data_IF_869434229431
#
_entry.id   IF_869434229431
#
_cell.length_a   1.000
_cell.length_b   1.000
_cell.length_c   1.000
_cell.angle_alpha   90.00
_cell.angle_beta   90.00
_cell.angle_gamma   90.00
#
_symmetry.space_group_name_H-M   'P 1'
#
loop_
_entity.id
_entity.type
_entity.pdbx_description
1 polymer ?
#
# COMPACT_ATOMS: atom_id res chain seq x y z
N UNK A 1 19.46 13.22 -7.05
CA UNK A 1 17.98 12.67 -6.56
C UNK A 1 17.26 13.61 -6.76
N UNK A 2 16.52 13.99 -8.42
CA UNK A 2 16.04 15.02 -8.18
C UNK A 2 13.96 14.69 -7.29
N UNK A 3 13.99 15.54 -5.94
CA UNK A 3 13.11 15.44 -5.05
C UNK A 3 11.98 16.22 -6.07
N UNK A 4 10.97 15.47 -5.90
CA UNK A 4 9.44 15.95 -6.98
C UNK A 4 8.97 17.11 -6.32
N UNK A 5 9.13 18.16 -7.55
CA UNK A 5 8.70 19.21 -7.05
C UNK A 5 7.33 19.66 -6.44
N UNK A 6 7.17 20.93 -5.46
CA UNK A 6 5.93 20.72 -4.22
C UNK A 6 4.65 20.74 -5.27
N UNK A 7 4.59 21.80 -6.10
CA UNK A 7 3.55 21.46 -7.18
C UNK A 7 3.04 20.45 -7.52
N UNK A 8 4.31 19.55 -7.38
CA UNK A 8 3.54 18.03 -8.54
C UNK A 8 3.62 17.01 -7.22
N UNK A 9 4.23 17.45 -5.68
CA UNK A 9 3.79 16.52 -4.94
C UNK A 9 2.44 17.09 -4.15
N UNK A 10 2.13 18.39 -4.27
CA UNK A 10 0.72 17.93 -3.87
C UNK A 10 -0.34 18.10 -5.08
N UNK A 11 0.09 17.66 -6.13
CA UNK A 11 -0.98 17.48 -7.35
C UNK A 11 -1.41 15.95 -6.98
N UNK A 12 0.28 15.18 -6.73
CA UNK A 12 -0.01 13.55 -6.38
C UNK A 12 -0.62 13.13 -5.34
N UNK A 13 -0.45 13.94 -4.10
CA UNK A 13 -1.54 13.62 -2.85
C UNK A 13 -2.60 13.60 -3.00
N UNK A 14 -3.18 14.49 -3.94
CA UNK A 14 -4.83 14.74 -4.82
C UNK A 14 -5.24 13.40 -5.10
N UNK A 15 -4.19 13.15 -6.22
CA UNK A 15 -4.63 12.08 -7.21
C UNK A 15 -4.38 10.50 -7.46
N UNK A 16 -3.44 10.42 -6.90
CA UNK A 16 -2.38 9.29 -6.68
C UNK A 16 -3.53 8.54 -5.78
N UNK A 17 -3.75 7.31 -6.17
CA UNK A 17 -4.85 6.09 -5.57
C UNK A 17 -4.07 4.85 -5.03
N UNK A 18 -2.68 4.82 -5.26
CA UNK A 18 -2.43 4.05 -4.78
C UNK A 18 -0.41 3.74 -4.92
N UNK A 19 0.20 3.34 -4.52
CA UNK A 19 1.33 2.77 -4.78
C UNK A 19 1.58 0.89 -5.23
N UNK A 20 1.94 0.82 -6.72
CA UNK A 20 1.63 -0.61 -6.96
C UNK A 20 3.12 -1.20 -6.41
N UNK A 21 3.25 -2.42 -5.60
CA UNK A 21 3.95 -3.50 -5.32
C UNK A 21 4.07 -4.77 -5.78
N UNK A 22 5.24 -5.04 -6.54
CA UNK A 22 5.51 -6.16 -7.13
C UNK A 22 6.47 -6.79 -7.17
N UNK A 23 7.09 -7.93 -6.16
CA UNK A 23 8.18 -8.76 -6.15
C UNK A 23 8.91 -9.25 -7.29
N UNK A 24 10.22 -9.02 -7.21
CA UNK A 24 11.28 -9.89 -8.64
C UNK A 24 10.55 -11.54 -8.39
N UNK A 25 10.01 -11.37 -10.31
CA UNK A 25 10.37 -13.03 -10.76
C UNK A 25 8.48 -13.49 -10.32
N UNK A 26 7.88 -12.22 -9.74
CA UNK A 26 6.00 -12.57 -9.50
C UNK A 26 5.44 -12.38 -11.20
N UNK A 27 4.60 -12.68 -11.34
CA UNK A 27 4.33 -12.84 -12.32
C UNK A 27 2.80 -12.52 -11.88
N UNK A 28 2.68 -11.12 -12.69
CA UNK A 28 0.52 -10.42 -12.38
C UNK A 28 0.34 -9.74 -13.35
N UNK A 29 0.50 -10.51 -14.63
CA UNK A 29 -0.21 -9.86 -15.47
C UNK A 29 -1.69 -9.14 -15.92
N UNK A 30 -2.81 -10.31 -15.06
CA UNK A 30 -3.82 -10.41 -14.77
C UNK A 30 -4.63 -8.89 -13.73
N UNK A 31 -3.70 -8.88 -12.57
CA UNK A 31 -3.83 -7.75 -11.90
C UNK A 31 -3.37 -6.50 -12.02
N UNK A 32 -2.20 -6.32 -13.22
CA UNK A 32 -2.10 -5.32 -14.12
C UNK A 32 -3.13 -4.85 -14.90
N UNK A 33 -3.42 -5.86 -15.88
CA UNK A 33 -4.23 -5.50 -16.73
C UNK A 33 -5.81 -5.45 -15.93
N UNK A 34 -6.31 -5.95 -14.89
CA UNK A 34 -7.09 -5.43 -14.26
C UNK A 34 -7.16 -3.60 -13.86
N UNK A 35 -6.31 -3.23 -13.20
CA UNK A 35 -5.61 -2.08 -12.35
C UNK A 35 -5.54 -0.94 -13.77
N UNK A 36 -5.49 -1.60 -14.43
CA UNK A 36 -4.61 -0.35 -16.30
C UNK A 36 -6.92 -0.51 -16.31
N UNK A 37 -7.75 -1.56 -16.12
CA UNK A 37 -8.98 -1.24 -16.71
C UNK A 37 -9.57 -0.54 -15.64
N UNK A 38 -8.95 -1.07 -14.40
CA UNK A 38 -10.08 0.15 -13.26
C UNK A 38 -9.65 1.49 -13.20
N UNK A 39 -8.47 1.79 -13.52
CA UNK A 39 -7.53 3.50 -13.30
C UNK A 39 -7.22 4.01 -14.36
N UNK A 40 -8.34 3.88 -15.23
CA UNK A 40 -8.13 4.36 -16.37
C UNK A 40 -8.13 6.09 -16.07
N UNK A 41 -8.69 6.86 -15.26
CA UNK A 41 -8.98 8.14 -14.92
C UNK A 41 -8.13 8.62 -14.02
N UNK A 42 -7.27 7.64 -12.96
CA UNK A 42 -6.80 7.79 -12.15
C UNK A 42 -5.38 7.39 -11.79
N UNK A 43 -4.33 8.52 -11.67
CA UNK A 43 -2.91 8.20 -11.36
C UNK A 43 -2.74 6.68 -9.96
N UNK A 44 -1.58 5.60 -10.72
CA UNK A 44 -1.25 4.91 -10.04
C UNK A 44 0.52 5.07 -9.81
N UNK A 45 0.92 4.94 -8.64
CA UNK A 45 2.21 5.44 -8.77
C UNK A 45 3.24 4.16 -8.83
N UNK A 46 4.42 3.93 -9.12
CA UNK A 46 4.92 2.74 -8.66
C UNK A 46 6.78 3.58 -8.76
N UNK A 47 7.67 2.56 -7.83
CA UNK A 47 9.07 3.22 -7.23
C UNK A 47 9.71 2.70 -8.45
N UNK A 48 10.42 3.28 -8.90
CA UNK A 48 11.93 3.63 -9.78
C UNK A 48 12.60 2.28 -9.46
N UNK A 49 12.66 1.59 -8.04
CA UNK A 49 14.16 0.76 -7.44
C UNK A 49 13.17 -0.41 -8.12
N UNK A 50 12.09 -0.68 -8.24
CA UNK A 50 11.46 -1.98 -8.82
C UNK A 50 12.19 -2.36 -10.64
N UNK A 51 12.15 -1.22 -11.34
CA UNK A 51 12.37 -1.50 -12.75
C UNK A 51 11.74 -2.07 -13.32
N UNK A 52 10.34 -2.07 -13.32
CA UNK A 52 9.47 -2.28 -14.36
C UNK A 52 8.99 -1.36 -15.27
N UNK A 53 8.91 -2.31 -16.37
CA UNK A 53 8.99 -1.43 -17.92
C UNK A 53 7.46 -1.65 -18.45
N UNK A 54 6.71 -0.83 -17.35
CA UNK A 54 5.00 -0.57 -18.03
C UNK A 54 4.64 0.00 -18.65
N UNK A 55 4.48 -0.17 -19.94
CA UNK A 55 3.09 0.82 -20.75
C UNK A 55 1.98 0.92 -20.18
N UNK A 56 1.50 1.70 -19.16
CA UNK A 56 0.31 2.10 -18.76
C UNK A 56 0.56 3.86 -18.39
N UNK A 57 -0.66 4.69 -19.45
CA UNK A 57 -0.02 5.91 -19.50
C UNK A 57 -0.16 6.40 -18.05
N UNK A 58 -1.37 6.18 -16.93
CA UNK A 58 -1.32 6.45 -16.08
C UNK A 58 -0.88 5.89 -14.51
N UNK A 59 -0.18 4.92 -14.83
CA UNK A 59 1.02 4.69 -14.15
C UNK A 59 2.49 5.54 -13.95
N UNK A 60 2.70 6.23 -12.86
CA UNK A 60 3.99 7.30 -12.48
C UNK A 60 4.75 6.14 -11.79
N UNK A 61 6.02 6.46 -12.71
CA UNK A 61 7.36 6.01 -12.11
C UNK A 61 7.72 7.02 -11.43
N UNK A 62 7.71 7.26 -9.94
CA UNK A 62 8.25 8.00 -8.89
C UNK A 62 9.42 7.66 -8.46
N UNK A 63 10.45 8.96 -8.39
CA UNK A 63 12.06 8.81 -8.44
C UNK A 63 11.92 7.92 -7.00
N UNK A 64 13.50 7.38 -6.43
CA UNK A 64 13.26 6.83 -5.27
C UNK A 64 13.97 7.31 -4.17
N UNK A 65 13.32 7.04 -2.91
CA UNK A 65 13.62 7.81 -1.67
C UNK A 65 14.91 7.08 -1.23
N UNK A 66 14.92 6.09 -1.25
CA UNK A 66 15.90 5.15 -0.78
C UNK A 66 16.34 3.56 -1.81
N UNK A 67 16.97 2.86 -1.77
CA UNK A 67 17.30 1.82 -2.91
C UNK A 67 16.55 0.23 -2.49
N UNK A 68 16.32 0.39 -1.47
CA UNK A 68 15.35 -1.13 -1.06
C UNK A 68 14.08 -0.73 -1.44
N UNK A 69 13.89 -1.62 -2.33
CA UNK A 69 12.76 -1.29 -2.80
C UNK A 69 10.94 -1.91 -2.42
N UNK A 70 10.83 -2.52 -1.11
CA UNK A 70 10.14 -2.66 -0.33
C UNK A 70 9.68 -1.43 0.99
N UNK A 71 11.05 -0.94 1.27
CA UNK A 71 11.19 0.52 1.87
C UNK A 71 10.56 1.36 1.17
N UNK A 72 10.67 1.90 -0.16
CA UNK A 72 10.80 3.34 -0.67
C UNK A 72 9.06 2.50 -1.17
N UNK A 73 8.55 1.76 -1.64
CA UNK A 73 7.12 1.62 -1.71
C UNK A 73 6.21 1.82 -0.62
N UNK A 74 7.02 1.43 0.95
CA UNK A 74 6.64 2.13 2.00
C UNK A 74 6.24 4.11 2.27
N UNK A 75 7.81 4.29 2.09
CA UNK A 75 7.59 5.88 2.27
C UNK A 75 7.17 6.53 1.22
N UNK A 76 7.09 6.04 -0.10
CA UNK A 76 5.95 6.35 -1.13
C UNK A 76 4.26 6.74 -0.78
N UNK A 77 4.30 5.33 -0.48
CA UNK A 77 2.60 5.36 -0.23
C UNK A 77 2.57 6.09 1.62
N UNK A 78 3.26 6.21 2.37
CA UNK A 78 2.75 6.95 3.47
C UNK A 78 2.75 8.76 2.85
N UNK A 79 4.35 9.13 2.51
CA UNK A 79 4.48 10.23 1.65
C UNK A 79 3.59 11.08 0.94
N UNK A 80 2.87 10.13 -0.03
CA UNK A 80 1.75 10.56 -1.08
C UNK A 80 -0.04 10.02 0.33
N UNK A 81 0.29 10.08 0.89
CA UNK A 81 -1.05 9.60 1.74
C UNK A 81 -2.41 8.76 0.95
N UNK A 82 -1.54 7.43 0.53
CA UNK A 82 -2.38 6.68 -0.53
C UNK A 82 -1.93 5.20 0.01
N UNK A 83 -2.69 4.07 -0.27
CA UNK A 83 -2.49 2.98 0.15
C UNK A 83 -1.77 2.22 -1.23
N UNK A 84 -0.93 0.69 -0.36
CA UNK A 84 0.04 0.17 -1.21
C UNK A 84 -1.27 -0.57 -1.61
N UNK A 85 -1.05 -1.45 -2.65
CA UNK A 85 -1.39 -2.32 -3.71
C UNK A 85 -0.40 -3.46 -4.05
N UNK A 86 -0.19 -4.10 -3.56
CA UNK A 86 0.59 -5.71 -3.66
C UNK A 86 -0.13 -6.56 -4.67
N UNK A 87 0.35 -6.74 -5.57
CA UNK A 87 0.35 -7.68 -6.32
C UNK A 87 1.15 -8.89 -6.37
N UNK A 88 0.01 -10.12 -5.96
CA UNK A 88 0.10 -11.00 -5.78
C UNK A 88 -0.19 -11.31 -4.31
N UNK A 89 -0.37 -12.45 -3.66
CA UNK A 89 0.02 -12.59 -2.25
C UNK A 89 1.19 -12.97 -1.97
N UNK A 90 2.06 -13.63 -3.03
CA UNK A 90 3.56 -13.90 -2.89
C UNK A 90 4.15 -12.67 -2.81
N UNK A 91 3.90 -11.62 -3.20
CA UNK A 91 5.01 -10.34 -2.73
C UNK A 91 4.33 -9.50 -1.68
N UNK A 92 3.58 -10.25 -0.70
CA UNK A 92 3.76 -9.85 0.50
C UNK A 92 4.70 -10.40 1.57
N UNK A 93 5.07 -11.48 0.55
CA UNK A 93 6.34 -12.22 1.89
C UNK A 93 7.60 -11.40 1.71
N UNK A 94 7.82 -10.27 1.05
CA UNK A 94 8.50 -9.41 0.96
C UNK A 94 8.29 -8.19 2.64
N UNK A 95 7.48 -7.87 2.73
CA UNK A 95 7.35 -7.35 3.58
C UNK A 95 6.68 -8.63 5.49
N UNK A 96 6.76 -9.37 5.38
CA UNK A 96 6.09 -10.12 6.25
C UNK A 96 6.46 -9.60 7.52
N UNK A 97 7.90 -9.41 8.19
CA UNK A 97 8.42 -9.09 9.40
C UNK A 97 7.64 -7.95 10.17
N UNK A 98 7.04 -6.84 8.63
CA UNK A 98 6.12 -5.64 9.09
C UNK A 98 4.88 -5.45 9.02
N UNK A 99 4.35 -6.80 8.61
CA UNK A 99 2.80 -6.75 8.85
C UNK A 99 2.48 -6.89 10.14
N UNK A 100 1.45 -5.31 10.49
CA UNK A 100 0.90 -5.69 11.88
C UNK A 100 -0.24 -6.06 12.09
N UNK A 101 -1.29 -5.99 10.99
CA UNK A 101 -2.52 -6.90 11.28
C UNK A 101 -2.75 -7.04 9.63
N UNK A 102 -3.60 -8.67 9.66
CA UNK A 102 -4.15 -8.84 8.03
C UNK A 102 -5.73 -9.13 8.53
N UNK A 103 -6.26 -8.90 7.41
CA UNK A 103 -7.55 -9.84 7.06
C UNK A 103 -7.39 -11.13 5.63
N UNK A 104 -7.61 -12.14 5.82
CA UNK A 104 -7.54 -13.54 5.52
C UNK A 104 -9.20 -13.93 4.61
N UNK A 105 -9.25 -14.17 3.48
CA UNK A 105 -10.63 -14.56 3.13
C UNK A 105 -10.30 -15.96 1.80
N UNK A 106 -11.14 -16.74 1.99
CA UNK A 106 -11.10 -17.70 0.70
C UNK A 106 -12.46 -17.30 -0.42
N UNK A 107 -13.07 -15.88 0.12
CA UNK A 107 -13.78 -15.49 -1.15
C UNK A 107 -12.78 -14.68 -2.36
N UNK A 108 -13.54 -15.33 -3.40
CA UNK A 108 -13.06 -14.81 -4.76
C UNK A 108 -14.07 -13.58 -4.82
N UNK A 109 -13.58 -12.62 -4.79
CA UNK A 109 -13.70 -11.40 -4.79
C UNK A 109 -14.15 -10.45 -6.23
N UNK A 110 -15.33 -10.57 -6.37
CA UNK A 110 -15.83 -9.82 -7.81
C UNK A 110 -15.21 -8.10 -7.64
N UNK A 111 -15.84 -7.58 -9.19
CA UNK A 111 -14.87 -6.45 -9.64
C UNK A 111 -15.28 -5.36 -8.72
N UNK A 112 -16.76 -5.81 -7.78
CA UNK A 112 -17.11 -4.27 -7.01
C UNK A 112 -16.76 -4.74 -6.04
N UNK A 113 -16.26 -5.71 -5.66
CA UNK A 113 -15.93 -5.84 -4.40
C UNK A 113 -14.67 -4.89 -3.65
N UNK A 114 -13.64 -5.48 -4.82
CA UNK A 114 -12.65 -4.79 -4.74
C UNK A 114 -12.42 -3.85 -5.28
N UNK A 115 -12.99 -3.12 -5.77
CA UNK A 115 -13.20 -2.11 -6.44
C UNK A 115 -13.63 -0.78 -5.05
N UNK A 116 -14.67 -1.69 -3.83
CA UNK A 116 -15.21 -1.40 -2.96
C UNK A 116 -14.20 -1.28 -1.77
N UNK A 117 -13.31 -1.99 -1.54
CA UNK A 117 -12.58 -2.35 -0.72
C UNK A 117 -11.08 -1.51 -1.28
N UNK A 118 -10.83 -1.23 -2.11
CA UNK A 118 -9.26 -0.38 -2.18
C UNK A 118 -10.04 1.24 -2.02
N UNK A 119 -11.21 1.26 -2.16
CA UNK A 119 -12.10 2.47 -1.56
C UNK A 119 -11.45 2.50 -0.56
N UNK A 120 -11.62 1.44 0.34
CA UNK A 120 -11.95 1.62 2.05
C UNK A 120 -10.36 1.65 2.40
N UNK A 121 -9.24 1.17 1.89
CA UNK A 121 -8.36 0.79 2.05
C UNK A 121 -7.56 2.61 2.17
N UNK A 122 -7.80 3.17 0.95
CA UNK A 122 -7.58 5.08 0.52
C UNK A 122 -8.11 5.65 1.99
N UNK A 123 -9.24 4.97 2.60
CA UNK A 123 -10.17 5.95 3.49
C UNK A 123 -9.63 5.56 4.36
N UNK A 124 -8.82 4.68 5.02
CA UNK A 124 -8.16 3.58 5.83
C UNK A 124 -6.44 4.70 6.31
N UNK A 125 -6.08 4.60 5.33
CA UNK A 125 -4.85 6.14 4.90
C UNK A 125 -4.92 7.33 5.47
N UNK A 126 -6.26 7.83 5.29
CA UNK A 126 -6.09 9.24 5.49
C UNK A 126 -7.01 9.75 6.88
N UNK A 127 -7.72 8.66 7.25
CA UNK A 127 -8.61 8.33 8.73
C UNK A 127 -7.62 8.60 9.89
N UNK A 128 -6.56 7.85 9.41
CA UNK A 128 -5.59 7.59 10.56
C UNK A 128 -4.05 8.20 10.61
N UNK A 129 -4.22 8.58 9.08
CA UNK A 129 -2.60 9.16 8.78
C UNK A 129 -2.01 9.82 9.95
N UNK A 130 -2.23 11.48 10.24
CA UNK A 130 -1.79 11.90 11.36
C UNK A 130 -1.29 11.21 12.79
N UNK A 131 -2.71 10.44 13.32
CA UNK A 131 -2.71 9.90 14.67
C UNK A 131 -1.14 8.46 14.62
N UNK A 132 -1.29 8.06 13.04
CA UNK A 132 -0.41 6.94 12.89
C UNK A 132 1.47 7.33 13.11
N UNK A 133 1.27 8.59 12.38
CA UNK A 133 2.56 9.33 12.66
C UNK A 133 2.56 9.78 14.21
N UNK A 134 2.26 10.27 15.14
CA UNK A 134 2.31 11.13 16.37
C UNK A 134 2.50 9.67 17.23
N UNK A 135 2.08 8.53 17.26
CA UNK A 135 2.43 7.15 17.79
C UNK A 135 3.51 6.83 17.33
N UNK A 136 4.72 6.86 16.07
CA UNK A 136 5.39 6.52 15.35
C UNK A 136 6.44 7.31 16.46
N UNK A 137 6.56 8.47 16.26
CA UNK A 137 7.22 9.44 16.92
C UNK A 137 7.35 9.11 18.96
N UNK A 138 6.33 8.82 19.28
CA UNK A 138 6.00 8.15 20.74
C UNK A 138 6.94 6.90 20.61
N UNK A 139 7.29 6.45 19.51
CA UNK A 139 7.92 5.09 19.40
C UNK A 139 6.68 3.93 20.07
N UNK A 140 5.46 3.99 19.82
CA UNK A 140 4.13 3.28 20.55
C UNK A 140 3.63 2.21 19.46
N UNK A 141 4.65 1.52 19.43
CA UNK A 141 4.78 -0.03 18.32
C UNK A 141 3.31 -0.52 18.62
N UNK A 142 3.16 -0.78 19.81
CA UNK A 142 1.67 -1.55 20.08
C UNK A 142 0.68 -0.90 20.30
N UNK A 143 0.25 0.97 20.36
CA UNK A 143 -0.84 0.90 19.95
C UNK A 143 -1.27 1.23 18.33
N UNK A 144 0.12 1.59 17.72
CA UNK A 144 0.17 1.43 15.92
C UNK A 144 -0.52 0.07 15.45
N UNK A 145 0.03 -0.92 16.39
CA UNK A 145 -0.83 -2.26 16.01
C UNK A 145 -2.03 -2.39 16.24
N UNK A 146 -2.74 -1.90 17.85
CA UNK A 146 -4.16 -2.00 17.78
C UNK A 146 -4.47 -1.22 16.94
N UNK A 147 -4.08 0.12 16.84
CA UNK A 147 -4.48 0.89 15.49
C UNK A 147 -5.33 0.26 14.07
N UNK A 148 -3.87 -0.12 13.78
CA UNK A 148 -4.45 -1.26 12.39
C UNK A 148 -5.63 -2.46 12.87
N UNK A 149 -5.20 -3.21 14.07
CA UNK A 149 -6.65 -4.30 14.38
C UNK A 149 -7.89 -3.67 14.41
N UNK A 150 -7.54 -2.56 15.14
CA UNK A 150 -9.70 -1.69 14.86
C UNK A 150 -9.98 -1.55 13.84
N UNK A 151 -9.10 -1.08 13.12
CA UNK A 151 -9.07 -0.49 11.63
C UNK A 151 -9.77 -1.77 10.50
N UNK A 152 -9.21 -2.84 10.71
CA UNK A 152 -9.64 -3.62 9.79
C UNK A 152 -11.24 -3.96 10.16
N UNK A 153 -12.08 -3.55 11.23
CA UNK A 153 -13.10 -3.75 11.10
C UNK A 153 -13.80 -2.93 10.20
N UNK A 154 -13.25 -2.36 9.46
CA UNK A 154 -13.71 -1.22 8.41
C UNK A 154 -14.13 -2.43 6.79
N UNK A 155 -13.46 -3.84 6.86
CA UNK A 155 -14.03 -4.42 5.96
C UNK A 155 -14.75 -5.74 6.45
N UNK A 156 -16.13 -5.34 7.16
CA UNK A 156 -16.88 -5.71 7.77
C UNK A 156 -17.16 -6.57 6.38
N UNK A 157 -17.50 -6.50 5.24
CA UNK A 157 -18.34 -7.10 4.62
C UNK A 157 -17.77 -8.56 4.07
N UNK A 158 -16.74 -8.60 4.05
CA UNK A 158 -15.49 -9.58 3.74
C UNK A 158 -15.41 -10.39 4.83
N UNK A 159 -15.93 -12.06 4.55
CA UNK A 159 -16.12 -13.25 5.54
C UNK A 159 -14.45 -13.70 5.76
N UNK A 160 -14.28 -13.57 6.63
CA UNK A 160 -12.78 -13.36 7.65
C UNK A 160 -12.48 -15.32 7.50
N UNK A 161 -11.38 -15.76 6.68
CA UNK A 161 -10.94 -16.91 7.16
C UNK A 161 -9.59 -17.02 7.40
N UNK A 162 -9.29 -18.18 8.47
CA UNK A 162 -7.49 -17.76 8.89
C UNK A 162 -7.04 -18.79 7.88
N UNK A 163 -7.36 -19.79 7.04
CA UNK A 163 -6.72 -20.04 6.00
C UNK A 163 -7.25 -19.86 4.78
N UNK A 164 -7.47 -18.88 4.27
CA UNK A 164 -7.42 -17.52 3.49
C UNK A 164 -6.49 -17.37 2.89
N UNK A 165 -6.37 -16.53 1.47
CA UNK A 165 -5.80 -15.68 1.61
C UNK A 165 -5.55 -14.45 1.81
N UNK A 166 -4.29 -13.43 2.05
CA UNK A 166 -4.41 -11.77 2.41
C UNK A 166 -5.17 -11.20 1.71
N UNK A 167 -6.01 -10.21 2.23
CA UNK A 167 -6.72 -9.56 1.37
C UNK A 167 -6.54 -8.20 1.40
N UNK A 168 -6.33 -7.99 2.74
CA UNK A 168 -5.71 -6.60 3.30
C UNK A 168 -4.55 -6.89 4.49
N UNK A 169 -3.43 -5.84 4.67
CA UNK A 169 -2.60 -5.89 5.37
C UNK A 169 -2.23 -4.51 5.53
N UNK A 170 -2.16 -4.11 7.12
CA UNK A 170 -1.37 -2.79 7.03
C UNK A 170 0.41 -2.77 7.69
N UNK A 171 1.41 -2.41 7.13
CA UNK A 171 2.39 -2.36 7.40
C UNK A 171 3.21 -1.44 7.87
N UNK A 172 3.83 -1.59 8.56
CA UNK A 172 4.42 -0.45 9.10
C UNK A 172 6.04 -0.73 8.66
N UNK A 173 6.33 0.47 8.65
CA UNK A 173 7.67 1.15 7.71
C UNK A 173 8.97 0.90 9.19
N UNK A 174 8.18 1.58 9.76
CA UNK A 174 9.10 1.36 10.73
C UNK A 174 9.61 0.07 11.29
N UNK A 175 9.20 -1.13 11.06
CA UNK A 175 9.68 -2.38 11.36
C UNK A 175 10.38 -2.95 10.59
N UNK A 176 10.17 -2.50 9.15
CA UNK A 176 11.70 -2.36 8.27
C UNK A 176 12.67 -1.66 8.49
N UNK A 177 12.56 -0.36 8.87
CA UNK A 177 14.04 0.25 9.02
C UNK A 177 13.25 1.43 10.85
N UNK A 178 13.45 1.38 11.46
CA UNK A 178 13.27 2.27 12.90
C UNK A 178 13.85 3.51 12.96
N UNK A 179 14.62 3.67 12.40
CA UNK A 179 14.95 5.06 12.41
C UNK A 179 15.11 6.07 11.39
N UNK A 180 14.06 5.92 11.13
CA UNK A 180 13.41 7.17 9.85
C UNK A 180 13.36 8.33 10.64
N UNK A 181 13.73 8.87 9.72
CA UNK A 181 14.05 10.79 10.33
C UNK A 181 12.73 11.53 9.87
N UNK A 182 12.08 11.21 8.86
CA UNK A 182 11.09 12.03 8.53
C UNK A 182 9.54 11.83 8.36
N UNK A 183 8.47 12.12 9.63
CA UNK A 183 7.14 11.97 9.83
C UNK A 183 6.69 11.76 8.55
N UNK A 184 6.81 12.32 7.23
CA UNK A 184 5.99 11.37 6.38
C UNK A 184 5.91 10.30 6.00
N UNK A 185 7.17 9.48 6.22
CA UNK A 185 7.50 8.89 5.62
C UNK A 185 7.34 7.16 7.16
N UNK A 186 6.60 7.79 7.81
CA UNK A 186 6.16 6.97 9.07
C UNK A 186 4.60 6.29 9.22
N UNK A 187 3.57 6.60 8.98
CA UNK A 187 2.32 6.17 8.65
C UNK A 187 2.37 4.68 8.17
N UNK A 188 1.65 4.15 8.89
CA UNK A 188 1.32 2.61 8.84
C UNK A 188 0.80 2.94 7.72
N UNK A 189 0.84 1.67 6.28
CA UNK A 189 0.25 1.88 5.30
C UNK A 189 -0.78 0.74 5.35
N UNK A 190 -1.66 1.21 5.12
CA UNK A 190 -2.82 -0.14 4.95
C UNK A 190 -2.71 -0.64 2.70
N UNK A 191 -2.86 -1.42 2.69
CA UNK A 191 -2.32 -2.49 1.82
C UNK A 191 -3.71 -3.26 1.33
N UNK A 192 -4.02 -3.14 0.05
CA UNK A 192 -4.62 -4.40 -0.64
C UNK A 192 -3.77 -5.56 -1.21
N UNK A 193 -3.85 -6.83 -1.11
CA UNK A 193 -3.42 -7.57 -2.08
C UNK A 193 -4.11 -8.16 -2.72
N UNK A 194 -4.10 -7.55 -4.20
CA UNK A 194 -4.54 -8.23 -5.68
C UNK A 194 -4.40 -9.55 -5.82
N UNK A 195 -4.61 -10.31 -6.00
CA UNK A 195 -4.59 -11.74 -6.19
C UNK A 195 -5.53 -12.30 -6.98
N UNK A 196 -5.89 -12.09 -7.97
CA UNK A 196 -6.23 -12.89 -9.61
C UNK A 196 -6.37 -14.27 -10.11
N UNK A 197 -5.75 -15.34 -8.86
CA UNK A 197 -5.53 -16.59 -9.59
C UNK A 197 -6.52 -17.20 -8.86
#
# INVERSE_FOLDING_TARGET
MDEIPEHQRLYFVKNLRGIIYLSRGVSSEKELEWLKRKFRYRELGISETLKLDLKWKKLLTLPKTVENPVLDSLLQASSFVCPLIILKEDSLKDFENAVVAALKTKGKLGDKDLKFNLRLVNYAITDFYTKSIELALQSDLDERKRLAEKDLKRFWRIPVDADGKVLVAYIDPLLVKGDLQRPIYMSLVPSLVLDLG
#
